data_IF_033471671497
#
_entry.id   IF_033471671497
#
_cell.length_a   1.000
_cell.length_b   1.000
_cell.length_c   1.000
_cell.angle_alpha   90.00
_cell.angle_beta   90.00
_cell.angle_gamma   90.00
#
_symmetry.space_group_name_H-M   'P 1'
#
loop_
_entity.id
_entity.type
_entity.pdbx_description
1 polymer ?
#
# COMPACT_ATOMS: atom_id res chain seq x y z
N UNK A 1 0.44 4.39 -1.37
CA UNK A 1 0.89 5.45 -0.53
C UNK A 1 0.21 6.56 -1.80
N UNK A 2 -0.31 8.15 -1.48
CA UNK A 2 -0.44 9.15 -2.64
C UNK A 2 -0.67 8.61 -4.18
N UNK A 3 -1.24 7.84 -4.03
CA UNK A 3 -1.04 7.24 -5.92
C UNK A 3 0.18 6.22 -6.23
N UNK A 4 1.54 6.41 -5.51
CA UNK A 4 2.65 6.02 -5.73
C UNK A 4 3.05 4.34 -4.80
N UNK A 5 3.73 3.57 -5.57
CA UNK A 5 3.93 2.32 -4.75
C UNK A 5 4.96 2.99 -3.72
N UNK A 6 4.82 2.50 -1.83
CA UNK A 6 5.43 2.89 -0.90
C UNK A 6 6.44 2.23 -0.93
N UNK A 7 7.36 3.03 -0.77
CA UNK A 7 9.03 2.71 -0.32
C UNK A 7 9.73 3.22 0.12
N UNK A 8 10.81 2.39 1.05
CA UNK A 8 12.29 3.03 2.45
C UNK A 8 12.69 2.73 1.76
N UNK A 9 14.36 3.11 1.55
CA UNK A 9 15.24 2.42 1.70
C UNK A 9 15.29 1.15 0.54
N UNK A 10 15.19 1.57 -0.35
CA UNK A 10 15.16 0.72 -1.39
C UNK A 10 14.06 -0.61 -1.71
N UNK A 11 13.63 -0.84 -0.17
CA UNK A 11 12.66 -1.64 0.58
C UNK A 11 10.85 -1.29 -0.22
N UNK A 12 10.43 -1.61 -0.48
CA UNK A 12 8.74 -1.87 -1.54
C UNK A 12 8.29 -2.38 -0.34
N UNK A 13 7.15 -1.44 0.45
CA UNK A 13 5.96 -2.10 0.67
C UNK A 13 5.35 -3.04 0.21
N UNK A 14 5.86 -4.57 0.35
CA UNK A 14 5.42 -5.92 -0.56
C UNK A 14 5.22 -7.11 0.19
N UNK A 15 4.51 -8.15 0.21
CA UNK A 15 4.89 -9.42 0.90
C UNK A 15 3.95 -10.33 -0.09
N UNK A 16 4.82 -11.43 -0.29
CA UNK A 16 4.34 -12.51 -1.08
C UNK A 16 3.32 -13.60 -0.36
N UNK A 17 2.37 -13.22 -0.12
CA UNK A 17 1.27 -14.69 0.14
C UNK A 17 1.54 -15.91 0.04
N UNK A 18 2.32 -16.99 0.91
CA UNK A 18 2.61 -18.01 0.66
C UNK A 18 1.24 -19.38 1.50
N UNK A 19 0.44 -19.43 0.31
CA UNK A 19 -0.96 -20.69 0.91
C UNK A 19 -0.26 -21.86 1.52
N UNK A 20 -1.09 -22.40 2.57
CA UNK A 20 -0.79 -23.71 3.59
C UNK A 20 -0.60 -24.46 2.38
N UNK A 21 -0.38 -25.86 2.56
CA UNK A 21 -0.27 -27.30 1.64
C UNK A 21 -1.40 -27.61 1.38
N UNK A 22 -1.72 -27.68 0.49
CA UNK A 22 -3.27 -28.51 -0.26
C UNK A 22 -4.47 -27.59 -0.15
N UNK A 23 -3.85 -25.74 -0.35
CA UNK A 23 -4.76 -25.07 0.44
C UNK A 23 -4.85 -23.57 -1.04
N UNK A 24 -5.89 -23.68 -2.29
CA UNK A 24 -5.93 -22.78 -3.15
C UNK A 24 -5.76 -21.51 -3.00
N UNK A 25 -6.73 -20.97 -2.01
CA UNK A 25 -6.84 -19.45 -1.18
C UNK A 25 -5.79 -19.25 -0.73
N UNK A 26 -5.38 -18.16 -0.61
CA UNK A 26 -4.58 -17.27 -0.21
C UNK A 26 -4.83 -15.73 0.47
N UNK A 27 -6.46 -16.11 1.28
CA UNK A 27 -6.75 -15.04 2.36
C UNK A 27 -5.94 -15.28 3.64
N UNK A 28 -5.49 -14.17 3.88
CA UNK A 28 -4.33 -13.78 5.89
C UNK A 28 -4.90 -14.62 6.61
N UNK A 29 -7.01 -15.01 6.43
CA UNK A 29 -7.46 -15.46 7.75
C UNK A 29 -7.38 -17.35 8.21
N UNK A 30 -6.60 -17.69 6.98
CA UNK A 30 -6.53 -18.82 6.49
C UNK A 30 -4.79 -19.17 6.34
N UNK A 31 -4.32 -19.17 7.71
CA UNK A 31 -2.83 -20.08 7.57
C UNK A 31 -2.07 -19.68 6.76
N UNK A 32 -2.00 -18.66 5.64
CA UNK A 32 -0.76 -18.09 4.99
C UNK A 32 0.09 -17.65 5.56
N UNK A 33 1.55 -17.65 5.29
CA UNK A 33 2.68 -17.14 5.61
C UNK A 33 3.22 -15.86 4.95
N UNK A 34 3.17 -15.09 5.47
CA UNK A 34 4.28 -14.16 4.75
C UNK A 34 5.70 -14.00 4.39
N UNK A 35 5.90 -13.98 3.14
CA UNK A 35 7.39 -14.28 2.70
C UNK A 35 8.09 -12.69 2.15
N UNK A 36 9.26 -12.55 1.83
CA UNK A 36 9.56 -11.17 1.10
C UNK A 36 9.07 -11.49 -0.33
N UNK A 37 8.80 -10.49 -0.96
CA UNK A 37 8.08 -9.96 -2.15
C UNK A 37 9.10 -9.59 -2.87
N UNK A 38 9.38 -10.62 -4.07
CA UNK A 38 10.28 -10.14 -5.39
C UNK A 38 9.61 -9.24 -6.17
N UNK A 39 9.82 -8.05 -6.37
CA UNK A 39 8.65 -6.76 -7.05
C UNK A 39 9.66 -6.62 -8.26
N UNK A 40 9.27 -7.02 -9.28
CA UNK A 40 9.83 -6.82 -10.62
C UNK A 40 9.25 -5.56 -11.15
N UNK A 41 9.71 -5.43 -12.27
CA UNK A 41 9.58 -4.32 -13.01
C UNK A 41 7.70 -3.84 -13.89
N UNK A 42 7.17 -5.40 -14.15
CA UNK A 42 6.19 -5.49 -14.45
C UNK A 42 4.88 -5.53 -13.33
N UNK A 43 5.13 -5.57 -11.75
CA UNK A 43 4.59 -5.42 -11.12
C UNK A 43 4.46 -3.94 -10.29
N UNK A 44 5.52 -3.43 -10.88
CA UNK A 44 5.47 -1.62 -10.45
C UNK A 44 4.54 -1.35 -11.26
N UNK A 45 4.88 -1.57 -12.29
CA UNK A 45 3.89 -0.92 -13.98
C UNK A 45 2.72 -0.79 -13.79
N UNK A 46 2.08 -2.28 -13.44
CA UNK A 46 1.01 -2.88 -12.85
C UNK A 46 0.02 -1.90 -11.61
N UNK A 47 1.02 -1.50 -10.56
CA UNK A 47 0.86 -0.70 -9.76
C UNK A 47 0.22 0.65 -9.94
N UNK A 48 1.18 1.30 -10.48
CA UNK A 48 1.74 2.65 -11.32
C UNK A 48 0.17 2.83 -11.95
N UNK A 49 0.22 2.05 -12.89
CA UNK A 49 -1.16 2.24 -13.68
C UNK A 49 -2.79 1.81 -13.01
N UNK A 50 -2.60 1.68 -11.56
CA UNK A 50 -3.67 1.79 -10.87
C UNK A 50 -4.08 3.07 -9.97
N UNK A 51 -3.05 3.77 -9.74
CA UNK A 51 -2.18 4.93 -8.81
C UNK A 51 -3.03 5.64 -9.13
N UNK A 52 -3.65 6.59 -10.72
CA UNK A 52 -4.44 7.42 -10.99
C UNK A 52 -6.01 7.34 -10.00
N UNK A 53 -6.62 6.30 -9.89
CA UNK A 53 -8.07 6.30 -9.76
C UNK A 53 -8.54 6.10 -8.56
N UNK A 54 -7.91 5.60 -7.29
CA UNK A 54 -7.83 5.53 -6.07
C UNK A 54 -7.39 7.49 -5.23
N UNK A 55 -6.56 7.50 -6.11
CA UNK A 55 -5.54 8.71 -5.69
C UNK A 55 -7.29 9.87 -6.10
N UNK A 56 -7.52 9.73 -7.52
CA UNK A 56 -8.85 10.56 -7.66
C UNK A 56 -9.81 10.12 -6.93
N UNK A 57 -10.48 9.23 -6.59
CA UNK A 57 -11.13 9.45 -5.59
C UNK A 57 -11.04 10.02 -4.04
N UNK A 58 -10.23 10.06 -3.56
CA UNK A 58 -8.98 10.59 -2.52
C UNK A 58 -8.97 9.10 -1.50
N UNK A 59 -8.50 8.07 -1.93
CA UNK A 59 -8.33 6.87 -1.05
C UNK A 59 -6.45 7.52 -0.96
N UNK A 60 -6.06 8.35 0.23
CA UNK A 60 -4.84 7.70 0.63
C UNK A 60 -3.88 6.95 0.48
N UNK A 61 -4.10 5.46 0.83
CA UNK A 61 -3.64 4.58 1.26
C UNK A 61 -4.38 3.04 0.40
N UNK A 62 -4.01 2.49 -0.20
CA UNK A 62 -4.70 1.26 -0.73
C UNK A 62 -3.18 0.35 -0.33
N UNK A 63 -4.20 -1.33 -0.23
CA UNK A 63 -3.17 -2.35 -0.81
C UNK A 63 -3.65 -2.81 -2.06
N UNK A 64 -2.49 -3.39 -3.01
CA UNK A 64 -2.90 -4.08 -4.11
C UNK A 64 -2.30 -5.32 -3.94
N UNK A 65 -3.41 -6.19 -4.50
CA UNK A 65 -3.11 -8.12 -5.04
C UNK A 65 -2.90 -8.70 -5.59
N UNK A 66 -1.39 -8.20 -5.71
CA UNK A 66 -1.19 -9.07 -7.42
C UNK A 66 -0.50 -10.66 -7.85
N UNK A 67 -1.07 -10.99 -9.15
CA UNK A 67 -0.13 -12.11 -9.16
C UNK A 67 0.13 -12.41 -10.42
N UNK A 68 1.44 -12.57 -10.78
CA UNK A 68 1.92 -12.21 -11.97
C UNK A 68 1.73 -10.75 -12.38
N UNK A 69 1.53 -10.36 -13.52
CA UNK A 69 1.14 -9.34 -14.26
C UNK A 69 -0.47 -8.61 -13.67
N UNK A 70 -1.34 -9.54 -12.80
CA UNK A 70 -2.52 -9.09 -12.83
C UNK A 70 -2.91 -8.71 -11.61
N UNK A 71 -3.80 -7.93 -11.84
CA UNK A 71 -4.87 -7.39 -10.42
C UNK A 71 -5.85 -8.05 -9.74
N UNK A 72 -5.60 -8.95 -8.89
CA UNK A 72 -6.87 -9.74 -8.43
C UNK A 72 -7.39 -8.45 -7.21
N UNK A 73 -7.12 -8.08 -6.30
CA UNK A 73 -7.62 -7.22 -5.42
C UNK A 73 -7.42 -5.62 -5.27
N UNK A 74 -8.10 -4.54 -5.11
CA UNK A 74 -7.69 -3.75 -4.44
C UNK A 74 -8.09 -3.40 -3.11
N UNK A 75 -7.30 -3.27 -2.43
CA UNK A 75 -8.13 -2.68 -0.70
C UNK A 75 -7.61 -1.57 -0.16
N UNK A 76 -8.93 -1.02 -0.23
CA UNK A 76 -9.67 0.15 0.00
C UNK A 76 -9.45 0.76 1.15
N UNK A 77 -9.90 -0.43 2.23
CA UNK A 77 -10.35 0.14 3.61
C UNK A 77 -8.87 -0.97 4.12
N UNK A 78 -8.27 0.13 5.20
CA UNK A 78 -8.06 -0.60 6.42
C UNK A 78 -6.30 -1.39 5.73
N UNK A 79 -5.70 -1.20 4.78
CA UNK A 79 -4.74 -1.97 4.03
C UNK A 79 -3.72 -2.58 5.21
N UNK A 80 -3.38 -4.38 5.66
CA UNK A 80 -2.84 -4.46 6.40
C UNK A 80 -1.33 -4.94 5.67
N UNK A 81 -0.67 -5.40 6.63
CA UNK A 81 0.81 -6.16 6.49
C UNK A 81 2.01 -5.38 6.33
N UNK A 82 2.08 -4.08 7.39
CA UNK A 82 2.95 -3.50 7.54
C UNK A 82 4.04 -3.75 8.46
N UNK A 83 3.32 -4.40 9.70
CA UNK A 83 4.10 -5.24 10.50
C UNK A 83 4.72 -5.82 10.02
N UNK A 84 4.28 -7.10 9.01
CA UNK A 84 4.69 -7.84 8.73
C UNK A 84 5.93 -7.74 7.53
N UNK A 85 5.85 -7.11 6.81
CA UNK A 85 6.65 -6.25 6.10
C UNK A 85 8.07 -6.00 6.82
N UNK A 86 7.92 -4.86 7.73
CA UNK A 86 8.83 -4.47 8.72
C UNK A 86 9.41 -5.85 9.67
N UNK A 87 9.16 -6.98 9.19
CA UNK A 87 9.68 -7.85 10.35
C UNK A 87 10.85 -8.68 9.44
N UNK A 88 10.32 -9.11 8.02
CA UNK A 88 10.18 -9.56 6.77
C UNK A 88 11.26 -8.55 6.11
N UNK A 89 11.62 -7.23 5.79
CA UNK A 89 12.96 -5.95 5.42
C UNK A 89 13.57 -5.79 6.51
N UNK A 90 13.14 -5.80 7.56
CA UNK A 90 13.68 -4.73 9.03
C UNK A 90 13.45 -3.21 8.54
N UNK A 91 12.72 -2.84 7.56
CA UNK A 91 12.49 -1.20 7.40
C UNK A 91 10.95 -1.32 7.87
N UNK A 92 11.05 0.01 8.76
CA UNK A 92 9.93 0.37 9.21
C UNK A 92 8.78 1.48 8.56
N UNK A 93 7.98 0.88 7.43
CA UNK A 93 7.59 1.98 6.25
C UNK A 93 6.24 2.64 7.20
N UNK A 94 5.81 3.00 8.09
CA UNK A 94 4.54 3.15 9.16
C UNK A 94 4.95 4.57 9.28
N UNK A 95 6.34 4.98 9.56
CA UNK A 95 7.13 6.32 9.37
C UNK A 95 6.95 6.95 8.59
N UNK A 96 6.90 6.39 6.91
CA UNK A 96 6.48 7.15 5.66
C UNK A 96 4.91 7.43 5.90
N UNK A 97 4.37 6.59 6.41
CA UNK A 97 2.52 6.41 6.25
C UNK A 97 2.36 8.07 7.31
N UNK A 98 3.07 8.09 8.67
CA UNK A 98 2.31 8.66 9.37
C UNK A 98 2.74 9.85 9.21
N UNK A 99 4.22 9.98 8.86
CA UNK A 99 4.56 11.84 7.92
C UNK A 99 3.89 12.21 7.37
N UNK A 100 3.65 11.31 6.35
CA UNK A 100 2.14 11.65 5.12
C UNK A 100 1.23 12.29 5.25
N UNK A 101 0.60 11.80 6.97
CA UNK A 101 -0.64 11.95 7.44
C UNK A 101 -0.07 13.19 8.19
N UNK A 102 0.99 13.51 8.76
CA UNK A 102 1.35 14.66 8.97
C UNK A 102 0.81 16.20 8.85
N UNK A 103 2.03 15.93 7.66
CA UNK A 103 1.91 16.82 6.35
C UNK A 103 0.48 17.26 5.58
N UNK A 104 -0.17 16.51 5.79
CA UNK A 104 -2.04 16.73 5.34
C UNK A 104 -2.51 17.06 6.40
N UNK A 105 -2.61 16.79 7.68
CA UNK A 105 -3.08 17.55 8.48
C UNK A 105 -2.40 19.03 8.86
N UNK A 106 -1.51 19.06 8.81
CA UNK A 106 -0.53 20.50 8.79
C UNK A 106 -1.09 21.64 7.53
N UNK A 107 -1.35 21.23 6.17
CA UNK A 107 -1.60 21.39 5.12
C UNK A 107 -3.44 22.02 5.55
N UNK A 108 -3.94 20.93 5.81
CA UNK A 108 -5.26 21.01 6.39
C UNK A 108 -5.65 22.43 7.47
N UNK A 109 -4.63 22.37 8.46
CA UNK A 109 -4.73 23.21 9.26
C UNK A 109 -4.48 24.88 8.68
N UNK A 110 -2.81 25.20 7.65
CA UNK A 110 -2.79 26.24 6.90
C UNK A 110 -3.50 26.73 6.12
N UNK A 111 -4.55 25.96 5.59
CA UNK A 111 -5.65 26.60 4.83
C UNK A 111 -6.62 26.87 5.53
N UNK A 112 -7.03 26.54 6.63
CA UNK A 112 -8.13 26.96 7.79
C UNK A 112 -9.35 26.17 7.38
N UNK A 113 -9.04 24.61 7.00
CA UNK A 113 -10.30 23.89 6.48
C UNK A 113 -10.45 23.61 5.18
N UNK A 114 -10.11 24.72 3.98
CA UNK A 114 -10.86 25.32 2.80
C UNK A 114 -10.22 24.06 1.83
N UNK A 115 -9.24 23.05 1.79
CA UNK A 115 -8.96 21.77 1.24
C UNK A 115 -9.78 20.76 1.94
N UNK A 116 -10.63 20.01 0.97
CA UNK A 116 -11.08 18.81 1.70
C UNK A 116 -10.09 17.71 1.32
N UNK A 117 -10.53 16.92 2.23
CA UNK A 117 -10.24 15.52 2.67
C UNK A 117 -9.61 14.76 0.89
N UNK A 118 -10.70 14.69 0.08
CA UNK A 118 -10.15 14.06 -1.75
C UNK A 118 -9.12 15.18 -1.67
N UNK A 119 -8.89 16.58 -2.30
CA UNK A 119 -7.90 17.08 -2.36
C UNK A 119 -6.78 16.78 -1.59
N UNK A 120 -6.66 16.77 -0.36
CA UNK A 120 -5.37 16.61 0.64
C UNK A 120 -4.84 15.26 0.01
N UNK A 121 -5.96 14.35 -0.29
CA UNK A 121 -5.28 13.13 -0.79
C UNK A 121 -4.41 13.14 -2.02
N UNK A 122 -4.73 14.00 -2.72
CA UNK A 122 -4.02 14.03 -3.81
C UNK A 122 -2.77 14.70 -3.52
N UNK A 123 -2.30 15.43 -2.76
CA UNK A 123 -1.27 16.14 -2.55
C UNK A 123 -0.16 15.89 -1.59
#
# INVERSE_FOLDING_TARGET
MNGRPLQRDGAYAALRRVPAKGEVRSNMHVAGTAAPAEITPKILEVAEMVGPKPIGDGMFLVGLDIVGDKILEINVFSPGGLQDIAQLQGVDLSVDVITALEQKVEMRRNYAGKIDNRALATL
#
